data_IF_208850887515
#
_entry.id   IF_208850887515
#
_cell.length_a   1.000
_cell.length_b   1.000
_cell.length_c   1.000
_cell.angle_alpha   90.00
_cell.angle_beta   90.00
_cell.angle_gamma   90.00
#
_symmetry.space_group_name_H-M   'P 1'
#
loop_
_entity.id
_entity.type
_entity.pdbx_description
1 polymer ?
#
# COMPACT_ATOMS: atom_id res chain seq x y z
N UNK A 1 10.34 2.15 44.62
CA UNK A 1 10.31 1.40 43.90
C UNK A 1 10.30 1.83 42.08
N UNK A 2 11.01 1.39 41.48
CA UNK A 2 10.82 1.63 39.81
C UNK A 2 10.20 1.38 39.01
N UNK A 3 8.93 1.29 38.54
CA UNK A 3 8.17 0.80 37.57
C UNK A 3 9.16 -0.36 36.36
N UNK A 4 8.35 -1.76 36.35
CA UNK A 4 8.91 -2.38 35.39
C UNK A 4 8.22 -1.87 34.39
N UNK A 5 8.39 -1.27 33.36
CA UNK A 5 7.67 -1.50 32.54
C UNK A 5 7.46 -2.45 31.51
N UNK A 6 8.42 -3.40 30.88
CA UNK A 6 8.57 -4.15 30.22
C UNK A 6 7.37 -5.56 30.69
N UNK A 7 7.20 -5.87 32.00
CA UNK A 7 5.78 -6.22 32.41
C UNK A 7 4.38 -5.94 32.35
N UNK A 8 4.38 -4.55 31.97
CA UNK A 8 3.10 -4.13 31.44
C UNK A 8 2.64 -3.56 30.57
N UNK A 9 3.74 -3.60 29.49
CA UNK A 9 3.52 -3.29 27.49
C UNK A 9 3.35 -4.83 27.20
N UNK A 10 2.00 -4.57 26.43
CA UNK A 10 1.24 -5.58 25.68
C UNK A 10 2.02 -6.98 24.73
N UNK A 11 2.04 -8.03 25.38
CA UNK A 11 2.73 -8.82 24.47
C UNK A 11 3.06 -8.84 22.87
N UNK A 12 2.49 -8.42 22.81
CA UNK A 12 1.99 -8.79 21.22
C UNK A 12 3.01 -7.11 20.82
N UNK A 13 3.25 -6.06 21.10
CA UNK A 13 3.96 -5.01 20.75
C UNK A 13 5.33 -5.42 21.57
N UNK A 14 5.66 -6.01 22.70
CA UNK A 14 6.70 -6.55 23.11
C UNK A 14 7.78 -7.59 22.30
N UNK A 15 7.05 -8.78 21.32
CA UNK A 15 7.14 -9.14 20.41
C UNK A 15 7.50 -8.71 19.31
N UNK A 16 7.16 -7.24 18.64
CA UNK A 16 7.56 -6.59 16.92
C UNK A 16 8.80 -5.80 17.41
N UNK A 17 9.87 -6.74 16.75
CA UNK A 17 11.32 -6.35 16.66
C UNK A 17 11.35 -4.71 16.10
N UNK A 18 12.06 -3.81 17.12
CA UNK A 18 12.34 -2.51 16.48
C UNK A 18 12.85 -2.92 14.67
N UNK A 19 12.15 -1.92 14.09
CA UNK A 19 12.40 -1.55 12.88
C UNK A 19 14.36 -1.38 12.02
N UNK A 20 15.07 -2.10 12.47
CA UNK A 20 16.50 -2.19 11.74
C UNK A 20 16.83 -0.51 11.23
N UNK A 21 15.72 -0.24 9.83
CA UNK A 21 16.19 0.94 9.02
C UNK A 21 15.75 2.08 10.15
N UNK A 22 14.65 2.19 11.12
CA UNK A 22 14.77 3.18 11.45
C UNK A 22 16.12 3.65 12.45
N UNK A 23 16.68 2.63 13.47
CA UNK A 23 17.87 2.62 14.08
C UNK A 23 19.18 3.09 12.52
N UNK A 24 18.97 2.61 11.32
CA UNK A 24 20.47 3.59 10.76
C UNK A 24 19.50 5.00 10.38
N UNK A 25 18.49 5.50 9.96
CA UNK A 25 18.26 6.78 9.95
C UNK A 25 18.62 7.24 11.44
N UNK A 26 18.89 6.97 12.47
CA UNK A 26 18.78 7.82 13.44
C UNK A 26 20.88 8.04 13.35
N UNK A 27 21.65 7.28 13.14
CA UNK A 27 22.25 7.32 12.94
C UNK A 27 23.27 8.40 11.61
N UNK A 28 22.18 8.60 10.94
CA UNK A 28 22.62 9.75 9.42
C UNK A 28 21.38 10.89 9.87
N UNK A 29 20.77 10.99 10.83
CA UNK A 29 19.68 11.75 10.57
C UNK A 29 21.22 13.22 11.00
N UNK A 30 20.95 14.51 10.33
CA UNK A 30 21.55 15.57 10.80
C UNK A 30 22.78 15.49 10.37
N UNK A 31 23.17 14.63 9.64
CA UNK A 31 25.02 14.60 8.90
C UNK A 31 24.73 14.52 7.43
N UNK A 32 25.39 15.94 6.81
CA UNK A 32 25.99 16.57 5.66
C UNK A 32 26.49 16.35 5.10
N UNK A 33 27.29 15.62 5.23
CA UNK A 33 28.28 14.51 4.50
C UNK A 33 28.12 13.08 3.92
N UNK A 34 26.76 12.11 4.43
CA UNK A 34 26.18 11.18 3.67
C UNK A 34 24.95 12.03 2.57
N UNK A 35 25.41 10.96 1.57
CA UNK A 35 24.10 10.89 0.72
C UNK A 35 23.45 9.88 0.94
N UNK A 36 22.37 9.93 1.40
CA UNK A 36 21.59 8.64 2.09
C UNK A 36 20.25 8.49 1.02
N UNK A 37 20.12 6.95 0.58
CA UNK A 37 19.71 6.42 -0.21
C UNK A 37 18.54 5.31 0.75
N UNK A 38 18.21 5.78 1.76
CA UNK A 38 17.90 5.24 2.54
C UNK A 38 16.52 4.71 2.83
N UNK A 39 16.01 6.00 2.82
CA UNK A 39 14.42 6.10 2.50
C UNK A 39 13.92 6.37 1.16
N UNK A 40 12.90 5.23 1.58
CA UNK A 40 11.84 4.97 -0.15
C UNK A 40 10.95 5.48 -0.23
N UNK A 41 11.13 7.21 -0.54
CA UNK A 41 10.06 8.41 -0.61
C UNK A 41 10.82 9.16 -2.12
N UNK A 42 8.90 9.72 -2.79
CA UNK A 42 9.68 10.55 -3.85
C UNK A 42 10.68 11.64 -3.22
N UNK A 43 11.90 12.18 -4.25
CA UNK A 43 12.75 12.99 -4.08
C UNK A 43 12.14 14.42 -4.36
N UNK A 44 10.89 13.99 -5.50
CA UNK A 44 10.21 15.30 -5.74
C UNK A 44 9.20 15.77 -4.71
N UNK A 45 9.08 17.24 -4.95
CA UNK A 45 8.33 18.35 -4.09
C UNK A 45 6.92 17.77 -4.75
N UNK A 46 5.93 17.35 -4.30
CA UNK A 46 4.65 17.58 -5.15
C UNK A 46 4.26 18.28 -5.82
N UNK A 47 3.47 18.43 -6.93
CA UNK A 47 3.06 19.30 -7.84
C UNK A 47 2.30 20.58 -7.61
N UNK A 48 2.79 21.81 -8.14
CA UNK A 48 2.10 22.77 -7.45
C UNK A 48 0.79 23.00 -7.64
N UNK A 49 -0.11 22.78 -8.19
CA UNK A 49 -1.34 22.70 -8.78
C UNK A 49 -1.95 21.43 -7.70
N UNK A 50 -1.58 20.69 -7.16
CA UNK A 50 -2.14 19.62 -5.34
C UNK A 50 -1.58 20.49 -4.47
N UNK A 51 -0.30 21.12 -4.24
CA UNK A 51 0.03 21.85 -3.16
C UNK A 51 -0.84 23.24 -3.27
N UNK A 52 -0.91 23.70 -3.93
CA UNK A 52 -2.52 25.05 -4.38
C UNK A 52 -3.27 24.84 -4.04
N UNK A 53 -4.21 23.81 -4.20
CA UNK A 53 -5.24 22.91 -3.97
C UNK A 53 -5.64 23.71 -1.94
N UNK A 54 -4.54 22.44 -2.00
CA UNK A 54 -4.10 22.08 -0.63
C UNK A 54 -4.20 23.45 0.18
N UNK A 55 -3.91 24.47 0.13
CA UNK A 55 -3.68 25.95 0.69
C UNK A 55 -4.63 26.68 0.32
N UNK A 56 -5.56 25.99 -0.95
CA UNK A 56 -6.25 26.96 -1.16
C UNK A 56 -7.63 26.65 -0.28
N UNK A 57 -7.89 25.08 -0.13
CA UNK A 57 -8.83 24.40 0.84
C UNK A 57 -8.85 25.68 2.56
N UNK A 58 -7.54 25.58 2.82
CA UNK A 58 -7.42 26.08 4.10
C UNK A 58 -7.83 28.23 3.93
N UNK A 59 -7.87 28.85 2.76
CA UNK A 59 -8.09 30.13 2.91
C UNK A 59 -9.26 30.02 2.37
N UNK A 60 -9.70 29.13 2.12
CA UNK A 60 -11.13 28.83 1.86
C UNK A 60 -12.39 28.63 3.83
N UNK A 61 -11.62 28.13 4.27
CA UNK A 61 -11.88 27.77 5.79
C UNK A 61 -12.27 26.34 5.84
N UNK A 62 -12.00 25.58 5.05
CA UNK A 62 -12.51 24.25 5.15
C UNK A 62 -10.95 23.42 6.30
N UNK A 63 -11.83 23.36 7.56
CA UNK A 63 -10.82 23.06 8.84
C UNK A 63 -11.81 22.13 9.20
N UNK A 64 -13.15 21.63 9.22
CA UNK A 64 -13.83 21.15 10.09
C UNK A 64 -14.05 19.45 9.25
N UNK A 65 -14.36 18.47 10.05
CA UNK A 65 -14.50 17.38 9.78
C UNK A 65 -14.83 16.79 8.33
N UNK A 66 -14.88 15.49 7.97
CA UNK A 66 -14.96 15.19 6.94
C UNK A 66 -16.18 14.50 7.35
N UNK A 67 -16.94 13.55 6.80
CA UNK A 67 -17.53 12.09 6.51
C UNK A 67 -16.26 11.41 7.13
N UNK A 68 -16.71 9.93 8.09
CA UNK A 68 -15.61 8.88 8.39
C UNK A 68 -15.28 8.03 7.06
N UNK A 69 -16.42 8.41 6.30
CA UNK A 69 -16.20 7.68 4.87
C UNK A 69 -14.81 8.88 3.87
N UNK A 70 -14.72 9.91 4.06
CA UNK A 70 -13.69 10.66 3.07
C UNK A 70 -14.95 11.67 2.57
N UNK A 71 -14.10 12.29 1.80
CA UNK A 71 -15.19 13.78 1.37
C UNK A 71 -16.03 12.87 0.06
N UNK A 72 -17.07 12.91 -0.50
CA UNK A 72 -18.16 12.59 -1.65
C UNK A 72 -17.36 12.77 -2.98
N UNK A 73 -17.13 13.87 -2.99
CA UNK A 73 -16.09 14.48 -3.84
C UNK A 73 -15.04 13.25 -4.24
N UNK A 74 -14.21 13.39 -3.12
CA UNK A 74 -12.94 12.81 -3.30
C UNK A 74 -13.67 11.51 -3.26
N UNK A 75 -13.72 10.53 -3.04
CA UNK A 75 -14.11 9.01 -3.45
C UNK A 75 -15.47 8.89 -4.70
N UNK A 76 -15.81 9.87 -5.05
CA UNK A 76 -16.13 9.74 -6.64
C UNK A 76 -14.95 10.08 -7.47
N UNK A 77 -13.84 10.91 -7.47
CA UNK A 77 -12.63 11.05 -7.72
C UNK A 77 -12.11 9.69 -7.76
N UNK A 78 -11.94 9.26 -6.65
CA UNK A 78 -10.99 7.88 -6.78
C UNK A 78 -11.69 7.04 -7.63
N UNK A 79 -13.36 6.57 -7.58
CA UNK A 79 -13.85 5.28 -8.32
C UNK A 79 -13.64 5.36 -9.89
N UNK A 80 -13.84 6.72 -10.36
CA UNK A 80 -13.47 7.36 -11.84
C UNK A 80 -11.78 6.67 -12.07
N UNK A 81 -10.51 7.18 -11.06
CA UNK A 81 -9.31 7.04 -11.54
C UNK A 81 -9.55 4.77 -11.38
N UNK A 82 -10.18 4.55 -10.29
CA UNK A 82 -9.87 3.23 -10.25
C UNK A 82 -10.50 2.12 -11.88
N UNK A 83 -11.42 2.87 -11.78
CA UNK A 83 -12.05 2.47 -12.75
C UNK A 83 -11.22 2.35 -14.66
N UNK A 84 -11.26 3.83 -14.23
CA UNK A 84 -10.00 4.37 -15.81
C UNK A 84 -8.31 3.56 -15.78
N UNK A 85 -7.98 3.22 -14.30
CA UNK A 85 -6.43 2.53 -14.84
C UNK A 85 -6.49 1.43 -13.85
N UNK A 86 -7.34 0.72 -13.26
CA UNK A 86 -7.46 -0.89 -12.70
C UNK A 86 -8.45 -1.23 -13.29
N UNK A 87 -9.09 -0.73 -14.14
CA UNK A 87 -10.60 -1.80 -14.84
C UNK A 87 -11.64 -2.09 -13.70
N UNK A 88 -11.92 -1.59 -12.64
CA UNK A 88 -12.94 -2.09 -11.34
C UNK A 88 -13.67 -1.28 -11.23
N UNK A 89 -14.36 -1.35 -11.20
CA UNK A 89 -15.77 -0.51 -10.68
C UNK A 89 -16.62 -0.66 -9.80
N UNK A 90 -16.73 0.72 -8.61
CA UNK A 90 -17.14 0.40 -7.07
C UNK A 90 -17.95 1.54 -7.06
N UNK A 91 -18.86 1.28 -6.19
CA UNK A 91 -19.87 2.67 -5.62
C UNK A 91 -18.80 3.63 -4.73
N UNK A 92 -19.17 4.68 -4.98
CA UNK A 92 -18.04 5.73 -4.39
C UNK A 92 -18.79 5.66 -2.67
N UNK A 93 -20.01 5.48 -2.67
CA UNK A 93 -20.89 5.59 -1.43
C UNK A 93 -20.38 4.64 -0.28
N UNK A 94 -20.65 3.37 -0.74
CA UNK A 94 -20.44 2.49 0.25
C UNK A 94 -19.01 1.40 -0.03
N UNK A 95 -18.30 1.07 -1.23
CA UNK A 95 -17.61 0.60 -1.60
C UNK A 95 -15.68 1.31 -1.46
N UNK A 96 -15.67 2.63 -0.82
CA UNK A 96 -14.46 3.64 -0.70
C UNK A 96 -14.52 3.82 0.63
N UNK A 97 -13.04 3.77 1.10
CA UNK A 97 -13.14 4.55 2.17
C UNK A 97 -11.48 4.67 1.94
N UNK A 98 -11.86 6.60 2.63
CA UNK A 98 -10.32 7.40 2.55
C UNK A 98 -9.73 7.46 3.64
N UNK A 99 -8.30 6.85 3.88
CA UNK A 99 -7.80 6.78 5.09
C UNK A 99 -6.49 7.66 5.18
N UNK A 100 -5.78 7.28 6.50
CA UNK A 100 -4.65 8.47 6.55
C UNK A 100 -3.25 7.32 6.12
N UNK A 101 -3.08 7.58 5.09
CA UNK A 101 -2.07 6.69 3.84
C UNK A 101 -2.84 4.82 3.55
N UNK A 102 -2.26 3.96 3.17
CA UNK A 102 -2.01 3.15 2.97
C UNK A 102 -2.07 1.87 4.58
N UNK A 103 -1.01 2.23 5.11
CA UNK A 103 -0.34 1.91 6.39
C UNK A 103 -1.80 2.20 6.94
N UNK A 104 -2.42 2.87 7.32
CA UNK A 104 -3.93 3.03 8.01
C UNK A 104 -4.76 2.00 7.26
N UNK A 105 -4.74 1.96 5.80
CA UNK A 105 -6.05 0.84 5.25
C UNK A 105 -5.74 -0.36 5.74
N UNK A 106 -4.59 -0.77 5.61
CA UNK A 106 -3.86 -2.27 6.17
C UNK A 106 -4.44 -2.61 7.68
N UNK A 107 -4.10 -1.57 8.62
CA UNK A 107 -4.62 -1.39 9.57
C UNK A 107 -5.45 -2.09 9.73
N UNK A 108 -6.75 -1.21 9.35
CA UNK A 108 -8.18 -1.41 9.43
C UNK A 108 -8.34 -2.58 9.27
N UNK A 109 -8.11 -2.73 7.82
CA UNK A 109 -8.58 -4.06 7.32
C UNK A 109 -8.23 -5.42 8.15
N UNK A 110 -6.74 -5.67 8.13
CA UNK A 110 -6.12 -6.98 9.30
C UNK A 110 -7.61 -6.80 10.29
N UNK A 111 -7.33 -5.66 11.11
CA UNK A 111 -8.17 -5.49 12.12
C UNK A 111 -9.97 -6.03 12.34
N UNK A 112 -10.36 -5.88 11.03
CA UNK A 112 -11.73 -6.20 10.70
C UNK A 112 -11.77 -7.28 10.32
N UNK A 113 -10.84 -7.71 9.90
CA UNK A 113 -10.51 -9.64 9.05
C UNK A 113 -10.31 -10.64 9.99
N UNK A 114 -9.35 -10.31 10.74
CA UNK A 114 -8.49 -11.30 11.47
C UNK A 114 -9.30 -11.77 13.14
N UNK A 115 -9.98 -12.56 13.64
CA UNK A 115 -9.60 -13.35 14.17
C UNK A 115 -8.58 -13.51 15.35
N UNK A 116 -8.25 -13.85 16.62
CA UNK A 116 -6.77 -14.84 17.06
C UNK A 116 -6.56 -15.87 16.52
N UNK A 117 -5.29 -15.91 15.56
CA UNK A 117 -4.85 -17.71 15.06
C UNK A 117 -4.93 -17.38 13.39
N UNK A 118 -5.84 -16.65 13.31
CA UNK A 118 -6.28 -16.72 11.89
C UNK A 118 -5.09 -16.27 10.63
N UNK A 119 -4.60 -16.75 10.15
CA UNK A 119 -3.19 -17.20 9.09
C UNK A 119 -3.68 -15.95 8.06
N UNK A 120 -2.37 -15.05 7.70
CA UNK A 120 -2.22 -14.35 6.53
C UNK A 120 -1.02 -14.68 5.63
N UNK A 121 -1.27 -15.10 4.68
CA UNK A 121 -0.13 -15.29 3.85
C UNK A 121 0.26 -14.16 3.13
N UNK A 122 2.10 -13.73 2.59
CA UNK A 122 2.40 -12.74 1.94
C UNK A 122 3.52 -13.02 1.42
N UNK A 123 3.98 -12.56 0.15
CA UNK A 123 5.06 -12.94 -0.68
C UNK A 123 6.46 -12.37 0.28
N UNK A 124 7.49 -12.83 0.22
CA UNK A 124 8.76 -12.28 0.47
C UNK A 124 9.79 -12.79 -0.12
N UNK A 125 10.88 -11.02 -0.36
CA UNK A 125 10.68 -10.51 0.25
C UNK A 125 9.63 -9.25 -0.21
N UNK A 126 9.20 -7.99 1.01
CA UNK A 126 8.09 -7.02 1.27
C UNK A 126 8.05 -6.42 1.84
N UNK A 127 7.07 -5.30 2.08
CA UNK A 127 7.42 -4.24 2.95
C UNK A 127 7.79 -4.95 4.28
N UNK A 128 8.44 -3.98 4.73
CA UNK A 128 8.48 -4.60 6.25
C UNK A 128 7.55 -4.80 7.25
N UNK A 129 6.25 -3.88 6.96
CA UNK A 129 5.23 -3.64 8.04
C UNK A 129 4.10 -4.27 7.81
N UNK A 130 4.47 -5.64 7.19
CA UNK A 130 3.45 -6.40 6.79
C UNK A 130 3.15 -7.58 7.95
N UNK A 131 4.21 -8.10 8.28
CA UNK A 131 4.52 -9.14 9.40
C UNK A 131 3.60 -8.79 10.55
N UNK A 132 4.50 -7.17 10.88
CA UNK A 132 4.45 -6.45 12.41
C UNK A 132 2.48 -6.10 12.42
N UNK A 133 1.82 -5.63 11.13
CA UNK A 133 0.42 -5.43 10.88
C UNK A 133 -0.32 -6.51 11.03
N UNK A 134 0.21 -7.86 10.54
CA UNK A 134 -0.83 -9.01 10.92
C UNK A 134 -0.96 -9.11 12.57
N UNK A 135 0.15 -9.36 13.30
CA UNK A 135 0.63 -9.88 14.55
C UNK A 135 -0.01 -8.40 15.62
N UNK A 136 -0.05 -7.52 15.03
CA UNK A 136 -0.91 -6.42 16.00
C UNK A 136 -2.29 -6.60 15.83
N UNK A 137 -2.95 -7.24 14.96
CA UNK A 137 -3.74 -7.61 14.35
C UNK A 137 -4.40 -8.95 15.44
N UNK A 138 -3.71 -9.86 16.33
CA UNK A 138 -3.70 -10.76 16.70
C UNK A 138 -3.64 -12.03 15.26
N UNK A 139 -3.36 -11.65 14.20
CA UNK A 139 -3.09 -12.87 13.14
C UNK A 139 -1.69 -13.19 13.17
N UNK A 140 -1.52 -14.71 12.61
CA UNK A 140 -0.23 -15.73 12.14
C UNK A 140 0.21 -15.13 10.87
N UNK A 141 1.39 -14.08 10.81
CA UNK A 141 1.74 -13.95 9.61
C UNK A 141 3.01 -15.24 8.60
N UNK A 142 2.46 -15.43 7.65
CA UNK A 142 3.47 -16.39 6.94
C UNK A 142 3.71 -16.20 5.90
N UNK A 143 5.48 -16.01 5.80
CA UNK A 143 5.88 -15.82 4.20
C UNK A 143 5.58 -16.84 3.26
N UNK A 144 4.92 -16.15 2.05
CA UNK A 144 5.57 -17.41 1.27
C UNK A 144 6.61 -17.31 0.16
N UNK A 145 8.04 -17.91 0.07
CA UNK A 145 9.31 -17.71 0.11
C UNK A 145 9.08 -17.24 -1.35
N UNK A 146 9.66 -15.81 -2.29
CA UNK A 146 10.09 -15.83 -3.99
C UNK A 146 11.66 -15.93 -3.76
N UNK A 147 11.93 -16.38 -4.92
CA UNK A 147 13.90 -16.06 -5.37
C UNK A 147 14.45 -15.42 -6.59
N UNK A 148 15.12 -14.83 -6.35
CA UNK A 148 15.83 -14.33 -7.12
C UNK A 148 15.60 -14.83 -8.77
N UNK A 149 15.78 -16.54 -8.85
CA UNK A 149 15.91 -16.80 -9.94
C UNK A 149 14.75 -16.62 -10.47
N UNK A 150 13.54 -16.75 -10.41
CA UNK A 150 12.26 -16.51 -10.83
C UNK A 150 11.86 -15.09 -10.50
N UNK A 151 12.71 -14.25 -10.33
CA UNK A 151 12.93 -12.58 -10.73
C UNK A 151 11.62 -11.98 -9.79
N UNK A 152 11.47 -12.81 -8.27
CA UNK A 152 10.98 -12.51 -7.00
C UNK A 152 9.67 -12.52 -7.16
N UNK A 153 9.08 -13.41 -8.28
CA UNK A 153 7.99 -13.85 -8.68
C UNK A 153 6.91 -14.80 -7.89
N UNK A 154 5.70 -14.46 -7.18
CA UNK A 154 5.09 -15.37 -6.94
C UNK A 154 4.79 -16.76 -7.11
N UNK A 155 5.12 -18.03 -6.97
CA UNK A 155 4.95 -19.05 -7.98
C UNK A 155 3.64 -19.93 -7.26
N UNK A 156 2.39 -19.58 -7.80
CA UNK A 156 1.19 -20.15 -7.84
C UNK A 156 1.34 -21.62 -6.65
N UNK A 157 2.45 -22.85 -7.11
CA UNK A 157 2.50 -23.51 -6.46
C UNK A 157 2.96 -23.59 -5.05
N UNK A 158 3.71 -23.17 -4.78
CA UNK A 158 3.75 -22.70 -3.50
C UNK A 158 3.45 -21.90 -2.33
N UNK A 159 2.64 -20.95 -3.17
CA UNK A 159 1.15 -20.27 -2.81
C UNK A 159 0.39 -21.29 -2.67
N UNK A 160 -0.05 -22.44 -3.17
CA UNK A 160 -0.91 -23.37 -2.31
C UNK A 160 -0.67 -24.34 -1.77
N UNK A 161 0.90 -24.73 -1.78
CA UNK A 161 1.05 -25.40 -0.62
C UNK A 161 1.28 -24.66 0.67
N UNK A 162 1.24 -23.62 0.91
CA UNK A 162 1.44 -22.34 1.97
C UNK A 162 0.49 -22.57 2.55
N UNK A 163 -0.78 -22.93 1.79
CA UNK A 163 -2.09 -22.82 2.55
C UNK A 163 -3.19 -23.91 3.36
N UNK A 164 -3.22 -23.03 4.76
CA UNK A 164 -3.61 -24.17 6.24
C UNK A 164 -5.03 -24.27 6.13
N UNK A 165 -6.13 -24.88 6.99
CA UNK A 165 -7.16 -24.21 7.12
C UNK A 165 -7.08 -22.98 8.14
N UNK A 166 -6.35 -22.34 8.56
CA UNK A 166 -6.53 -21.33 9.08
C UNK A 166 -5.95 -19.96 8.34
N UNK A 167 -5.48 -20.28 7.03
CA UNK A 167 -5.25 -19.51 5.99
C UNK A 167 -6.79 -18.27 5.67
N UNK A 168 -6.73 -17.39 5.68
CA UNK A 168 -7.90 -16.55 5.59
C UNK A 168 -7.54 -15.62 4.89
N UNK A 169 -6.36 -14.93 4.65
CA UNK A 169 -5.77 -13.50 4.16
C UNK A 169 -4.17 -13.67 2.92
N UNK A 170 -4.81 -13.72 2.14
CA UNK A 170 -3.41 -13.24 1.02
C UNK A 170 -2.97 -11.46 0.81
N UNK A 171 -1.96 -11.22 1.17
CA UNK A 171 -1.26 -9.75 0.70
C UNK A 171 -0.56 -10.21 -0.07
N UNK A 172 -1.10 -9.43 -1.27
CA UNK A 172 0.38 -9.13 -2.58
C UNK A 172 0.41 -7.21 -2.78
N UNK A 173 1.71 -7.20 -3.42
CA UNK A 173 2.29 -6.09 -3.58
C UNK A 173 2.96 -5.83 -4.62
N UNK A 174 2.40 -5.97 -5.60
CA UNK A 174 2.88 -5.66 -7.16
C UNK A 174 2.88 -4.39 -7.77
N UNK A 175 3.56 -3.48 -8.30
CA UNK A 175 5.09 -4.00 -8.33
C UNK A 175 5.27 -3.99 -6.88
N UNK A 176 6.46 -4.84 -6.24
CA UNK A 176 6.57 -5.32 -4.78
C UNK A 176 8.01 -4.10 -4.21
N UNK A 177 8.14 -3.15 -3.08
CA UNK A 177 8.83 -2.98 -2.42
C UNK A 177 9.43 -4.30 -1.27
N UNK A 178 10.36 -4.32 -2.07
CA UNK A 178 11.57 -3.67 -2.04
C UNK A 178 12.31 -4.27 -3.62
N UNK A 179 11.57 -5.26 -4.11
CA UNK A 179 12.40 -6.18 -5.21
C UNK A 179 11.85 -5.44 -7.10
N UNK A 180 10.63 -4.69 -7.32
CA UNK A 180 10.17 -3.94 -8.11
C UNK A 180 9.61 -5.00 -9.12
N UNK A 181 9.49 -6.11 -8.18
CA UNK A 181 9.21 -7.64 -9.36
C UNK A 181 7.25 -7.18 -9.68
N UNK A 182 7.32 -7.66 -10.54
CA UNK A 182 5.96 -7.48 -11.32
C UNK A 182 5.02 -8.99 -11.26
N UNK A 183 4.12 -9.32 -11.21
CA UNK A 183 3.06 -9.90 -11.32
C UNK A 183 3.23 -10.46 -12.95
N UNK A 184 2.75 -11.08 -13.70
CA UNK A 184 2.52 -11.81 -15.01
C UNK A 184 1.17 -11.87 -14.78
N UNK A 185 -0.04 -11.47 -15.84
CA UNK A 185 -1.30 -11.49 -15.92
C UNK A 185 -1.72 -12.92 -15.61
N UNK A 186 -0.98 -14.21 -16.41
CA UNK A 186 -0.94 -15.21 -16.03
C UNK A 186 -0.73 -15.98 -14.80
N UNK A 187 -0.22 -15.27 -13.98
CA UNK A 187 0.17 -15.77 -12.71
C UNK A 187 -0.44 -15.27 -11.72
N UNK A 188 -1.52 -14.08 -12.12
CA UNK A 188 -2.11 -13.45 -11.24
C UNK A 188 -3.99 -14.00 -11.64
N UNK A 189 -3.65 -14.26 -12.52
CA UNK A 189 -5.04 -15.84 -12.90
C UNK A 189 -5.09 -16.74 -12.21
N UNK A 190 -3.75 -17.47 -12.17
CA UNK A 190 -3.53 -18.91 -11.57
C UNK A 190 -3.99 -18.56 -9.99
N UNK A 191 -3.28 -17.40 -9.10
CA UNK A 191 -3.45 -16.94 -7.82
C UNK A 191 -4.92 -16.66 -7.60
N UNK A 192 -5.16 -16.26 -8.86
CA UNK A 192 -7.25 -15.89 -8.67
C UNK A 192 -7.99 -17.38 -8.21
N UNK A 193 -7.22 -18.18 -9.17
CA UNK A 193 -8.07 -18.99 -9.23
C UNK A 193 -7.77 -20.29 -7.44
N UNK A 194 -6.32 -19.85 -7.16
CA UNK A 194 -6.15 -20.52 -6.25
C UNK A 194 -6.91 -19.98 -4.76
N UNK A 195 -7.06 -18.59 -4.92
CA UNK A 195 -8.12 -17.40 -3.83
C UNK A 195 -9.28 -17.93 -3.68
N UNK A 196 -9.92 -18.14 -5.11
CA UNK A 196 -11.47 -18.60 -5.16
C UNK A 196 -11.62 -20.11 -4.69
N UNK A 197 -10.98 -20.74 -4.82
CA UNK A 197 -10.92 -22.59 -4.28
C UNK A 197 -10.64 -22.66 -2.78
N UNK A 198 -9.94 -21.69 -2.53
CA UNK A 198 -9.72 -21.69 -1.02
C UNK A 198 -10.38 -20.43 -0.21
N UNK A 199 -10.98 -20.34 -0.85
CA UNK A 199 -11.94 -18.59 -0.31
C UNK A 199 -11.39 -17.80 0.39
N UNK A 200 -10.20 -17.68 0.15
CA UNK A 200 -9.26 -16.20 0.93
C UNK A 200 -9.60 -14.71 0.05
N UNK A 201 -9.38 -13.92 1.38
CA UNK A 201 -9.59 -12.67 1.05
C UNK A 201 -8.16 -12.41 0.45
N UNK A 202 -8.39 -11.37 -0.35
CA UNK A 202 -7.10 -10.91 -0.63
C UNK A 202 -6.83 -8.94 -0.31
N UNK A 203 -5.79 -8.72 0.03
CA UNK A 203 -5.10 -7.58 0.18
C UNK A 203 -4.75 -7.21 -0.69
N UNK A 204 -4.87 -6.69 -1.67
CA UNK A 204 -3.69 -6.13 -2.85
C UNK A 204 -3.39 -4.49 -2.49
N UNK A 205 -1.98 -4.54 -2.11
CA UNK A 205 -1.50 -3.21 -2.21
C UNK A 205 -0.57 -2.78 -3.53
N UNK A 206 -1.27 -1.79 -3.78
CA UNK A 206 -1.36 -1.25 -5.38
C UNK A 206 -0.73 0.03 -4.89
N UNK A 207 0.15 0.42 -4.33
CA UNK A 207 0.49 1.72 -4.21
C UNK A 207 2.05 2.14 -5.03
N UNK A 208 2.65 1.69 -5.49
CA UNK A 208 3.18 1.09 -7.05
C UNK A 208 3.36 1.74 -8.23
N UNK A 209 1.85 0.93 -8.62
CA UNK A 209 1.20 0.57 -10.02
C UNK A 209 1.27 1.68 -10.81
N UNK A 210 1.57 2.44 -10.56
CA UNK A 210 1.47 3.88 -11.69
C UNK A 210 3.57 3.49 -12.11
N UNK A 211 4.19 3.20 -11.37
CA UNK A 211 5.60 3.38 -11.25
C UNK A 211 6.28 2.13 -12.41
N UNK A 212 5.24 1.63 -12.77
CA UNK A 212 6.30 0.73 -13.90
C UNK A 212 6.83 0.74 -15.54
N UNK A 213 8.11 0.50 -15.45
CA UNK A 213 8.74 1.35 -16.57
C UNK A 213 8.79 0.46 -17.76
N UNK A 214 8.28 -1.06 -17.71
CA UNK A 214 8.20 -1.63 -18.83
C UNK A 214 7.20 -1.57 -19.99
N UNK A 215 6.42 -0.51 -20.05
CA UNK A 215 5.54 0.09 -21.01
C UNK A 215 3.96 -0.47 -20.93
N UNK A 216 3.95 -2.13 -20.18
CA UNK A 216 2.91 -2.92 -20.31
C UNK A 216 2.07 -1.93 -19.34
N UNK A 217 0.59 -2.16 -19.20
CA UNK A 217 -0.55 -2.12 -18.43
C UNK A 217 -0.35 -2.78 -17.13
N UNK A 218 -0.94 -1.80 -16.29
CA UNK A 218 -0.81 -2.39 -14.93
C UNK A 218 -2.39 -3.41 -14.89
N UNK A 219 -2.22 -4.44 -14.13
CA UNK A 219 -3.37 -5.40 -14.23
C UNK A 219 -3.82 -6.01 -12.51
N UNK A 220 -4.78 -5.27 -11.87
CA UNK A 220 -4.77 -5.58 -10.49
C UNK A 220 -5.75 -6.89 -10.66
N UNK A 221 -5.39 -7.49 -9.37
CA UNK A 221 -6.04 -9.00 -9.81
C UNK A 221 -7.39 -8.54 -8.91
N UNK A 222 -7.81 -7.55 -8.56
CA UNK A 222 -9.17 -7.02 -8.21
C UNK A 222 -9.99 -6.88 -9.47
N UNK A 223 -9.58 -6.66 -10.77
CA UNK A 223 -9.86 -6.43 -12.29
C UNK A 223 -10.46 -8.39 -12.62
N UNK A 224 -10.03 -8.93 -12.34
CA UNK A 224 -9.85 -10.71 -12.50
C UNK A 224 -11.20 -10.94 -12.07
N UNK A 225 -11.95 -11.95 -13.33
CA UNK A 225 -13.28 -12.68 -12.56
C UNK A 225 -13.23 -13.48 -11.54
N UNK A 226 -14.13 -13.09 -10.92
CA UNK A 226 -14.48 -13.19 -9.23
C UNK A 226 -13.49 -13.05 -8.20
N UNK A 227 -12.96 -11.36 -8.22
CA UNK A 227 -11.86 -11.61 -7.75
C UNK A 227 -12.50 -10.30 -6.79
N UNK A 228 -13.29 -9.11 -7.88
CA UNK A 228 -13.66 -8.23 -6.80
C UNK A 228 -14.87 -8.20 -5.72
N UNK A 229 -15.12 -9.35 -5.62
CA UNK A 229 -16.27 -9.30 -4.16
C UNK A 229 -15.37 -10.31 -2.98
N UNK A 230 -14.02 -10.44 -3.11
CA UNK A 230 -13.24 -10.82 -2.10
C UNK A 230 -11.61 -10.05 -2.34
N UNK A 231 -11.43 -8.69 -2.88
CA UNK A 231 -10.42 -8.34 -2.96
C UNK A 231 -10.74 -6.78 -2.48
N UNK A 232 -9.93 -6.52 -1.38
CA UNK A 232 -9.64 -4.92 -0.84
C UNK A 232 -8.85 -4.88 -1.71
N UNK A 233 -8.69 -3.58 -2.87
CA UNK A 233 -7.80 -2.69 -3.19
C UNK A 233 -7.19 -1.37 -2.27
N UNK A 234 -5.96 -1.52 -2.14
CA UNK A 234 -5.25 -0.46 -1.43
C UNK A 234 -4.57 0.37 -2.11
N UNK A 235 -4.67 1.59 -2.37
CA UNK A 235 -3.86 2.50 -3.09
C UNK A 235 -3.99 3.92 -2.03
N UNK A 236 -3.19 5.18 -2.58
CA UNK A 236 -3.02 6.41 -2.34
C UNK A 236 -2.10 7.08 -2.99
N UNK A 237 -1.43 7.99 -2.26
CA UNK A 237 -1.15 9.31 -3.20
C UNK A 237 0.65 9.39 -3.09
N UNK A 238 0.84 8.95 -2.11
CA UNK A 238 2.61 9.15 -1.34
C UNK A 238 3.31 8.68 -2.67
N UNK A 239 3.31 7.99 -3.44
CA UNK A 239 4.34 7.62 -4.53
C UNK A 239 4.10 8.17 -5.88
N UNK A 240 2.82 8.00 -6.69
CA UNK A 240 2.59 8.24 -7.87
C UNK A 240 2.31 9.46 -7.87
N UNK A 241 1.96 10.56 -7.21
CA UNK A 241 1.99 12.17 -6.64
C UNK A 241 2.66 13.12 -5.67
N UNK A 242 3.79 12.22 -5.03
CA UNK A 242 4.95 12.59 -4.32
C UNK A 242 4.41 13.37 -2.96
N UNK A 243 3.46 12.74 -2.61
CA UNK A 243 2.85 13.38 -1.30
C UNK A 243 2.83 12.48 -0.04
N UNK A 244 3.83 11.87 0.18
CA UNK A 244 4.00 11.18 1.56
C UNK A 244 3.82 12.03 2.69
N UNK A 245 3.86 13.41 2.82
CA UNK A 245 4.04 14.11 4.10
C UNK A 245 2.20 14.21 4.31
N UNK A 246 1.30 14.05 3.26
CA UNK A 246 -0.18 14.46 3.02
C UNK A 246 -0.59 13.22 3.71
N UNK A 247 0.09 11.78 4.21
CA UNK A 247 -0.41 10.73 4.63
C UNK A 247 -1.94 10.76 4.36
N UNK A 248 -2.55 10.32 2.84
CA UNK A 248 -3.69 9.97 2.71
C UNK A 248 -2.99 8.88 1.53
N UNK A 249 -4.50 7.76 1.85
CA UNK A 249 -4.50 6.65 1.09
C UNK A 249 -5.85 6.32 0.99
N UNK A 250 -6.61 4.99 0.02
CA UNK A 250 -8.05 4.56 0.38
C UNK A 250 -7.73 3.35 0.15
N UNK A 251 -8.93 2.59 0.19
CA UNK A 251 -9.23 1.16 0.14
C UNK A 251 -10.74 1.10 -0.35
N UNK A 252 -10.81 0.39 -1.81
CA UNK A 252 -11.48 -0.02 -2.78
C UNK A 252 -12.19 -1.71 -1.97
N UNK A 253 -13.61 -2.26 -1.77
CA UNK A 253 -13.60 -3.09 -1.45
C UNK A 253 -14.81 -3.54 -1.17
N UNK A 254 -15.46 -4.67 -0.89
CA UNK A 254 -16.68 -5.42 -0.74
C UNK A 254 -17.25 -4.22 0.37
N UNK A 255 -18.70 -3.49 0.04
CA UNK A 255 -19.33 -3.47 1.23
C UNK A 255 -19.34 -3.81 2.61
N UNK A 256 -19.76 -4.60 2.76
CA UNK A 256 -19.89 -4.94 4.50
C UNK A 256 -17.93 -5.02 5.16
N UNK A 257 -16.87 -5.16 4.10
CA UNK A 257 -15.05 -5.32 4.21
C UNK A 257 -15.07 -3.60 4.98
N UNK A 258 -15.40 -2.81 3.92
CA UNK A 258 -15.37 -1.60 3.96
C UNK A 258 -16.51 -1.03 5.23
N UNK A 259 -17.37 -0.51 5.60
CA UNK A 259 -18.49 -0.43 6.66
C UNK A 259 -17.36 -1.54 7.36
N UNK A 260 -17.03 -2.81 7.69
CA UNK A 260 -16.22 -3.11 9.03
C UNK A 260 -14.92 -1.96 9.35
N UNK A 261 -14.16 -1.95 8.17
CA UNK A 261 -13.10 -0.55 8.47
C UNK A 261 -13.59 0.46 9.24
N UNK A 262 -14.61 1.13 8.55
CA UNK A 262 -14.98 1.93 9.03
C UNK A 262 -15.59 2.71 10.11
N UNK A 263 -16.08 1.33 11.02
CA UNK A 263 -16.11 0.88 12.60
C UNK A 263 -15.10 1.51 13.23
N UNK A 264 -14.01 0.99 12.84
CA UNK A 264 -12.72 1.13 13.22
C UNK A 264 -11.96 2.36 13.51
N UNK A 265 -12.44 2.74 11.79
CA UNK A 265 -11.44 4.10 11.46
C UNK A 265 -12.27 5.29 12.33
N UNK A 266 -13.03 5.22 12.82
CA UNK A 266 -13.97 6.33 13.36
C UNK A 266 -13.73 6.58 14.95
N UNK A 267 -13.24 5.84 15.45
CA UNK A 267 -12.91 5.14 16.85
C UNK A 267 -11.52 5.79 17.14
N UNK A 268 -10.77 5.51 15.97
CA UNK A 268 -9.44 5.63 15.54
C UNK A 268 -8.84 7.21 15.47
N UNK A 269 -9.39 7.34 13.85
CA UNK A 269 -8.79 8.94 13.63
C UNK A 269 -10.12 9.66 13.11
N UNK A 270 -11.05 9.05 13.34
CA UNK A 270 -12.58 9.69 12.73
C UNK A 270 -12.52 10.28 11.34
N UNK A 271 -11.59 10.92 10.47
CA UNK A 271 -11.40 10.94 9.23
C UNK A 271 -10.02 11.18 8.88
N UNK A 272 -9.33 10.91 7.72
CA UNK A 272 -8.37 12.10 6.90
C UNK A 272 -8.23 13.16 7.23
N UNK A 273 -7.32 13.97 6.83
CA UNK A 273 -7.18 15.27 6.93
C UNK A 273 -8.14 16.10 5.40
N UNK A 274 -8.66 17.02 5.77
CA UNK A 274 -9.49 17.59 4.80
C UNK A 274 -8.41 18.11 3.80
N UNK A 275 -7.64 18.87 4.17
CA UNK A 275 -6.93 19.70 3.09
C UNK A 275 -6.07 18.86 2.31
N UNK A 276 -5.18 17.24 2.96
CA UNK A 276 -5.24 16.48 2.33
C UNK A 276 -6.28 15.60 1.40
N UNK A 277 -7.28 15.62 1.71
CA UNK A 277 -8.43 15.35 0.81
C UNK A 277 -8.62 16.08 -0.63
N UNK A 278 -8.50 17.41 0.01
CA UNK A 278 -8.85 18.48 -0.98
C UNK A 278 -7.48 18.19 -2.19
N UNK A 279 -6.43 18.28 -1.87
CA UNK A 279 -5.22 18.06 -2.68
C UNK A 279 -5.16 17.10 -3.53
N UNK A 280 -5.77 16.07 -3.20
CA UNK A 280 -6.02 14.67 -3.19
C UNK A 280 -6.94 14.79 -4.98
N UNK A 281 -8.19 15.06 -4.66
CA UNK A 281 -8.66 15.74 -5.94
C UNK A 281 -8.26 16.02 -7.14
N UNK A 282 -7.42 17.29 -6.51
CA UNK A 282 -6.39 17.84 -7.43
C UNK A 282 -5.43 16.78 -8.54
N UNK A 283 -4.90 15.66 -7.35
CA UNK A 283 -3.98 14.75 -8.07
C UNK A 283 -4.77 14.19 -8.92
N UNK A 284 -5.78 13.51 -8.55
CA UNK A 284 -6.59 12.52 -9.35
C UNK A 284 -7.04 13.44 -10.70
N UNK A 285 -7.44 14.20 -11.10
CA UNK A 285 -8.04 14.89 -11.63
C UNK A 285 -6.98 15.47 -12.73
N UNK A 286 -6.30 16.49 -12.17
CA UNK A 286 -5.24 17.29 -13.04
C UNK A 286 -3.87 16.40 -13.05
N UNK A 287 -3.36 16.13 -12.10
CA UNK A 287 -1.93 15.76 -11.39
C UNK A 287 -1.54 14.72 -12.46
N UNK A 288 -2.02 13.79 -13.51
CA UNK A 288 -1.54 12.47 -14.47
C UNK A 288 0.03 13.22 -15.26
N UNK A 289 -0.47 14.65 -15.93
CA UNK A 289 0.57 14.80 -16.59
C UNK A 289 2.28 15.37 -15.84
N UNK A 290 1.81 15.47 -14.46
CA UNK A 290 3.03 15.83 -13.45
C UNK A 290 3.80 14.36 -12.81
N UNK A 291 2.52 13.42 -12.83
CA UNK A 291 3.10 11.96 -12.58
C UNK A 291 3.78 10.79 -13.37
N UNK A 292 3.53 11.32 -14.73
CA UNK A 292 4.16 10.78 -16.04
C UNK A 292 5.78 11.06 -16.06
N UNK A 293 5.93 12.50 -16.30
CA UNK A 293 7.18 13.15 -16.26
C UNK A 293 7.86 12.79 -14.85
N UNK A 294 7.45 12.58 -13.75
CA UNK A 294 8.32 12.06 -12.31
C UNK A 294 8.49 10.59 -12.77
N UNK A 295 7.39 9.38 -13.28
CA UNK A 295 8.14 8.51 -13.59
C UNK A 295 8.72 8.23 -14.43
N UNK A 296 8.87 8.56 -15.79
CA UNK A 296 9.83 8.66 -17.01
C UNK A 296 11.45 9.35 -16.01
N UNK A 297 11.73 10.30 -15.50
CA UNK A 297 12.84 10.46 -14.69
C UNK A 297 12.98 9.27 -13.79
N UNK A 298 12.25 8.78 -12.76
CA UNK A 298 12.98 7.16 -12.35
C UNK A 298 13.54 6.18 -13.18
N UNK A 299 12.71 6.31 -14.10
CA UNK A 299 12.89 5.07 -15.36
C UNK A 299 14.27 5.22 -15.69
N UNK A 300 14.68 6.82 -15.71
CA UNK A 300 15.78 7.21 -16.73
C UNK A 300 17.13 6.91 -15.34
N UNK A 301 16.72 7.22 -14.40
CA UNK A 301 17.44 7.00 -12.97
C UNK A 301 18.10 5.14 -12.83
N UNK A 302 17.08 4.39 -12.61
CA UNK A 302 16.97 3.20 -12.74
C UNK A 302 17.91 2.67 -13.58
N UNK A 303 17.72 3.27 -15.04
CA UNK A 303 18.37 1.94 -16.00
C UNK A 303 19.98 3.00 -16.21
N UNK A 304 20.28 3.77 -15.54
CA UNK A 304 21.50 4.31 -15.23
C UNK A 304 22.27 3.89 -14.39
N UNK A 305 21.96 3.46 -12.93
CA UNK A 305 21.89 2.90 -12.04
C UNK A 305 22.25 1.42 -12.03
N UNK A 306 21.23 0.47 -12.68
CA UNK A 306 21.30 -0.43 -12.44
C UNK A 306 22.62 -0.79 -14.15
N UNK A 307 22.75 -0.15 -14.52
CA UNK A 307 24.00 -0.15 -16.28
C UNK A 307 25.51 -0.23 -14.90
N UNK A 308 25.45 0.99 -14.36
CA UNK A 308 26.37 1.07 -14.04
C UNK A 308 26.78 0.32 -12.74
N UNK A 309 25.95 -0.21 -11.90
CA UNK A 309 26.42 -1.21 -10.90
C UNK A 309 26.80 -2.58 -11.85
N UNK A 310 26.17 -2.88 -13.34
CA UNK A 310 26.37 -4.15 -13.65
C UNK A 310 27.99 -3.94 -14.18
N UNK A 311 28.14 -2.51 -14.85
CA UNK A 311 29.29 -2.02 -15.06
C UNK A 311 30.76 -2.38 -14.00
N UNK A 312 30.24 -2.18 -12.77
CA UNK A 312 31.08 -2.14 -11.60
C UNK A 312 31.28 -3.79 -11.43
N UNK A 313 30.46 -5.15 -11.55
CA UNK A 313 30.57 -5.97 -11.23
C UNK A 313 29.59 -6.41 -9.86
N UNK A 314 28.91 -5.31 -9.55
CA UNK A 314 27.90 -5.58 -8.46
C UNK A 314 26.70 -5.91 -9.01
N UNK A 315 26.27 -7.25 -8.61
CA UNK A 315 24.94 -7.86 -9.24
C UNK A 315 23.62 -7.04 -8.80
N UNK A 316 23.46 -6.65 -9.58
CA UNK A 316 21.74 -6.20 -9.45
C UNK A 316 20.80 -7.21 -10.19
N UNK A 317 19.63 -6.95 -9.00
CA UNK A 317 18.49 -8.39 -9.49
C UNK A 317 17.27 -7.28 -10.48
#
# INVERSE_FOLDING_TARGET
MIMNWQNKIAEQVSSIPRSGIREFFDLVTGRTDIISLGVGEPDFVTPWNIREAAIYSLEKGHTSYTSNYGLESLRRSIVKYVDGFFHVNYDPLREVLVTVGVSEAIDLALRAILNPGDEVLYHEPCYVSYAPSVNMAYGVATAVPTSKRDLFALNPEVLEASITPRTKVLMLNFPTNPTGAVAPVETLQEIARICIRHDLIVLTDEIYSELRYDGKPHVSIASLPGMKERTLLLHGFSKAFAMTGFRLGYACGPEPLISAMMKIHQYSMLCAPITSQEAAIEALENGTSAMLKMRESYRQRRDYLVKRLNDCLLYTS
#
